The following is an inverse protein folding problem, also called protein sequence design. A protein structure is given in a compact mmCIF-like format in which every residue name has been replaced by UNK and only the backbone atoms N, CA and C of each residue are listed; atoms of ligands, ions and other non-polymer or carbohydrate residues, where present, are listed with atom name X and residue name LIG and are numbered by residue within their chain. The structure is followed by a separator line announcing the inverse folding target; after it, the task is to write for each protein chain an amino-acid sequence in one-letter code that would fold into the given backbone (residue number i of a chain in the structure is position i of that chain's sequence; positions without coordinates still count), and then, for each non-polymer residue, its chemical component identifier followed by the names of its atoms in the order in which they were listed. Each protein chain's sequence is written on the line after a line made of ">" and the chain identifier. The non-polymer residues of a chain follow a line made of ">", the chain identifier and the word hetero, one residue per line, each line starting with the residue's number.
data_IF_063953549641
#
_entry.id   IF_063953549641
#
_cell.length_a   1.000
_cell.length_b   1.000
_cell.length_c   1.000
_cell.angle_alpha   90.00
_cell.angle_beta   90.00
_cell.angle_gamma   90.00
#
_symmetry.space_group_name_H-M   'P 1'
#
loop_
_entity.id
_entity.type
_entity.pdbx_description
1 polymer ?
#
# COMPACT_ATOMS: atom_id res chain seq x y z
N UNK A 1 0.09 -34.04 -9.47
CA UNK A 1 0.99 -32.94 -9.12
C UNK A 1 -0.06 -31.99 -8.52
N UNK A 2 0.27 -31.87 -6.95
CA UNK A 2 -0.93 -31.36 -6.14
C UNK A 2 -0.71 -29.60 -6.51
N UNK A 3 -2.45 -29.47 -6.50
CA UNK A 3 -3.00 -28.07 -6.78
C UNK A 3 -2.82 -27.83 -5.08
N UNK A 4 -1.89 -26.56 -4.97
CA UNK A 4 -1.30 -25.74 -3.89
C UNK A 4 -2.34 -25.07 -3.54
N UNK A 5 -3.27 -25.46 -2.66
CA UNK A 5 -4.24 -25.15 -1.22
C UNK A 5 -4.20 -23.56 -1.16
N UNK A 6 -5.35 -23.17 -2.31
CA UNK A 6 -5.34 -21.62 -2.29
C UNK A 6 -5.70 -21.39 -0.56
N UNK A 7 -4.85 -20.96 -0.01
CA UNK A 7 -5.44 -20.87 1.50
C UNK A 7 -5.89 -19.70 1.74
N UNK A 8 -6.52 -19.03 0.24
CA UNK A 8 -7.56 -17.50 0.55
C UNK A 8 -8.80 -18.26 0.41
N UNK A 9 -9.62 -19.59 0.16
CA UNK A 9 -10.50 -19.85 -0.11
C UNK A 9 -10.96 -20.84 1.21
N UNK A 10 -10.35 -20.83 2.08
CA UNK A 10 -10.60 -21.63 3.37
C UNK A 10 -11.15 -20.62 4.72
N UNK A 11 -12.73 -20.30 4.80
CA UNK A 11 -13.47 -19.94 5.22
C UNK A 11 -14.81 -18.99 4.99
N UNK A 12 -15.48 -19.93 4.24
CA UNK A 12 -16.87 -19.42 3.75
C UNK A 12 -17.61 -19.51 5.46
N UNK A 13 -17.25 -19.41 6.30
CA UNK A 13 -18.19 -19.74 7.76
C UNK A 13 -18.19 -18.32 8.29
N UNK A 14 -18.16 -17.25 7.75
CA UNK A 14 -18.06 -15.75 8.45
C UNK A 14 -19.28 -14.65 7.15
N UNK A 15 -19.39 -15.06 6.36
CA UNK A 15 -20.70 -15.13 5.55
C UNK A 15 -22.22 -14.75 6.28
N UNK A 16 -22.69 -13.46 6.67
CA UNK A 16 -24.09 -13.31 7.28
C UNK A 16 -24.87 -13.03 6.22
N UNK A 17 -24.79 -13.19 5.10
CA UNK A 17 -25.89 -13.25 3.72
C UNK A 17 -25.38 -13.62 2.84
N UNK A 18 -26.54 -14.11 1.91
CA UNK A 18 -26.40 -15.11 0.89
C UNK A 18 -25.95 -14.49 -0.42
N UNK A 19 -26.20 -13.30 -0.39
CA UNK A 19 -25.86 -12.06 -1.58
C UNK A 19 -24.78 -12.31 -1.28
N UNK A 20 -23.51 -12.12 -0.27
CA UNK A 20 -22.26 -12.24 -0.25
C UNK A 20 -21.54 -13.15 -0.40
N UNK A 21 -22.33 -14.77 -0.23
CA UNK A 21 -21.73 -15.78 -0.53
C UNK A 21 -21.65 -15.79 -1.97
N UNK A 22 -23.04 -15.34 -2.57
CA UNK A 22 -22.84 -15.52 -4.26
C UNK A 22 -21.57 -15.17 -5.12
N UNK A 23 -20.99 -13.34 -4.34
CA UNK A 23 -20.15 -12.92 -5.40
C UNK A 23 -18.60 -13.78 -4.53
N UNK A 24 -18.75 -14.31 -3.76
CA UNK A 24 -17.64 -14.89 -3.46
C UNK A 24 -17.47 -16.40 -4.44
N UNK A 25 -18.65 -17.25 -4.09
CA UNK A 25 -18.78 -18.46 -5.30
C UNK A 25 -18.66 -17.66 -6.86
N UNK A 26 -19.36 -16.98 -7.18
CA UNK A 26 -18.87 -16.48 -8.71
C UNK A 26 -17.01 -16.27 -8.68
N UNK A 27 -16.72 -15.49 -8.09
CA UNK A 27 -15.22 -15.17 -7.81
C UNK A 27 -14.18 -16.55 -7.99
N UNK A 28 -14.52 -17.35 -6.82
CA UNK A 28 -14.12 -18.71 -6.61
C UNK A 28 -14.18 -19.36 -7.23
N UNK A 29 -15.42 -19.86 -8.53
CA UNK A 29 -15.64 -19.69 -9.88
C UNK A 29 -14.38 -20.09 -10.93
N UNK A 30 -13.79 -18.43 -10.99
CA UNK A 30 -13.63 -17.55 -12.07
C UNK A 30 -11.56 -18.19 -11.83
N UNK A 31 -11.79 -18.16 -10.44
CA UNK A 31 -10.14 -18.71 -9.73
C UNK A 31 -9.81 -19.79 -10.06
N UNK A 32 -10.51 -20.79 -10.09
CA UNK A 32 -10.07 -22.44 -10.79
C UNK A 32 -9.98 -22.34 -11.88
N UNK A 33 -11.07 -21.68 -12.21
CA UNK A 33 -11.01 -21.59 -13.91
C UNK A 33 -9.46 -20.52 -14.92
N UNK A 34 -8.96 -20.22 -13.82
CA UNK A 34 -8.03 -19.20 -14.04
C UNK A 34 -8.30 -18.11 -15.02
N UNK A 35 -9.62 -17.44 -14.84
CA UNK A 35 -9.55 -16.25 -15.80
C UNK A 35 -10.56 -15.29 -14.44
N UNK A 36 -8.42 -14.85 -14.57
CA UNK A 36 -8.63 -13.86 -13.69
C UNK A 36 -8.84 -12.65 -14.37
N UNK A 37 -8.87 -12.04 -16.15
CA UNK A 37 -9.50 -11.10 -16.51
C UNK A 37 -10.71 -10.55 -16.24
N UNK A 38 -11.75 -11.61 -16.12
CA UNK A 38 -12.83 -12.00 -15.94
C UNK A 38 -13.28 -11.81 -14.03
N UNK A 39 -12.83 -12.31 -13.73
CA UNK A 39 -12.54 -11.55 -11.96
C UNK A 39 -12.79 -9.78 -11.72
N UNK A 40 -11.82 -9.44 -12.22
CA UNK A 40 -11.71 -7.72 -12.58
C UNK A 40 -12.78 -6.91 -13.07
N UNK A 41 -13.02 -7.62 -14.26
CA UNK A 41 -14.30 -6.85 -15.14
C UNK A 41 -15.65 -7.88 -14.03
N UNK A 42 -15.60 -8.31 -13.50
CA UNK A 42 -16.67 -8.50 -12.52
C UNK A 42 -16.66 -7.60 -11.36
N UNK A 43 -15.67 -7.66 -10.60
CA UNK A 43 -15.61 -6.16 -10.02
C UNK A 43 -15.95 -5.37 -9.95
N UNK A 44 -15.67 -5.10 -11.48
CA UNK A 44 -15.46 -3.18 -12.05
C UNK A 44 -16.70 -2.47 -12.49
N UNK A 45 -17.88 -3.89 -12.91
CA UNK A 45 -19.47 -3.95 -13.20
C UNK A 45 -20.15 -3.83 -12.15
N UNK A 46 -20.29 -4.90 -11.46
CA UNK A 46 -21.14 -5.29 -10.16
C UNK A 46 -21.23 -4.17 -8.60
N UNK A 47 -21.88 -3.60 -8.42
CA UNK A 47 -22.16 -3.11 -6.55
C UNK A 47 -21.98 -4.22 -5.50
N UNK A 48 -21.27 -3.65 -4.52
CA UNK A 48 -20.88 -4.72 -3.46
C UNK A 48 -21.32 -3.45 -1.87
N UNK A 49 -21.37 -4.49 -1.51
CA UNK A 49 -21.81 -3.57 0.12
C UNK A 49 -19.85 -3.28 1.10
N UNK A 50 -20.21 -2.38 1.53
CA UNK A 50 -18.78 -2.17 2.21
C UNK A 50 -18.31 -2.96 3.11
N UNK A 51 -18.68 -3.53 3.81
CA UNK A 51 -18.34 -4.61 4.82
C UNK A 51 -17.87 -5.78 3.75
N UNK A 52 -18.00 -6.22 2.63
CA UNK A 52 -17.23 -7.19 1.84
C UNK A 52 -15.93 -6.45 1.08
N UNK A 53 -15.55 -5.51 1.01
CA UNK A 53 -15.16 -4.20 0.24
C UNK A 53 -13.45 -5.23 0.57
N UNK A 54 -13.17 -4.92 1.94
CA UNK A 54 -11.74 -5.16 1.96
C UNK A 54 -11.34 -7.12 1.47
N UNK A 55 -12.19 -7.62 1.61
CA UNK A 55 -11.92 -9.20 1.14
C UNK A 55 -11.87 -9.21 -0.46
N UNK A 56 -12.93 -8.02 -0.77
CA UNK A 56 -12.92 -8.18 -2.49
C UNK A 56 -11.71 -7.67 -2.91
N UNK A 57 -11.55 -6.59 -2.38
CA UNK A 57 -9.83 -5.71 -2.77
C UNK A 57 -8.38 -6.90 -2.33
N UNK A 58 -8.64 -7.58 -2.22
CA UNK A 58 -8.17 -9.04 -1.82
C UNK A 58 -7.82 -9.62 -2.94
N UNK A 59 -9.20 -9.80 -3.38
CA UNK A 59 -9.34 -11.00 -4.34
C UNK A 59 -8.76 -10.23 -5.81
N UNK A 60 -9.28 -8.65 -5.81
CA UNK A 60 -8.76 -7.78 -6.89
C UNK A 60 -7.13 -8.06 -7.31
N UNK A 61 -6.31 -8.15 -5.89
CA UNK A 61 -4.99 -7.57 -6.25
C UNK A 61 -4.24 -9.48 -6.40
N UNK A 62 -5.12 -10.18 -5.64
CA UNK A 62 -4.38 -11.73 -5.92
C UNK A 62 -5.29 -12.46 -7.21
N UNK A 63 -5.91 -11.83 -8.25
CA UNK A 63 -5.96 -12.27 -9.38
C UNK A 63 -4.91 -12.18 -10.66
N UNK A 64 -4.12 -10.09 -10.15
CA UNK A 64 -3.00 -10.17 -10.79
C UNK A 64 -2.21 -10.71 -10.37
N UNK A 65 -1.70 -11.22 -8.54
CA UNK A 65 -0.68 -11.64 -8.83
C UNK A 65 -0.44 -13.32 -9.37
N UNK A 66 -1.66 -13.90 -9.66
CA UNK A 66 -1.72 -15.33 -9.29
C UNK A 66 -1.32 -14.83 -11.20
N UNK A 67 -1.67 -14.56 -11.73
CA UNK A 67 -1.28 -14.08 -13.82
C UNK A 67 0.26 -13.65 -13.51
N UNK A 68 0.75 -13.06 -12.88
CA UNK A 68 1.96 -12.70 -12.89
C UNK A 68 3.00 -13.95 -12.44
N UNK A 69 2.44 -14.93 -11.60
CA UNK A 69 2.80 -15.83 -11.27
C UNK A 69 3.02 -17.29 -12.29
N UNK A 70 1.66 -17.13 -13.10
CA UNK A 70 1.96 -18.56 -13.88
C UNK A 70 2.84 -17.90 -15.21
N UNK A 71 3.17 -17.02 -15.32
CA UNK A 71 4.14 -16.07 -16.29
C UNK A 71 5.85 -15.96 -15.76
N UNK A 72 5.63 -17.38 -14.78
CA UNK A 72 7.06 -17.73 -14.19
C UNK A 72 7.73 -16.59 -13.06
N UNK A 73 7.11 -15.51 -13.08
CA UNK A 73 7.70 -14.58 -12.10
C UNK A 73 7.46 -14.40 -10.22
N UNK A 74 8.33 -14.66 -9.57
CA UNK A 74 7.91 -14.10 -8.28
C UNK A 74 7.89 -13.19 -7.90
N UNK A 75 7.09 -12.95 -7.39
CA UNK A 75 6.42 -12.01 -7.22
C UNK A 75 6.83 -11.30 -5.78
N UNK A 76 8.27 -10.27 -5.53
CA UNK A 76 9.04 -9.29 -4.62
C UNK A 76 7.92 -8.73 -4.08
N UNK A 77 8.36 -8.21 -2.75
CA UNK A 77 6.99 -6.98 -2.20
C UNK A 77 7.28 -6.04 -2.46
N UNK A 78 8.07 -5.10 -3.39
CA UNK A 78 7.80 -4.08 -4.05
C UNK A 78 7.51 -4.22 -5.77
N UNK A 79 7.19 -5.31 -6.43
CA UNK A 79 6.75 -5.76 -7.40
C UNK A 79 5.03 -5.21 -7.01
N UNK A 80 4.79 -6.10 -6.24
CA UNK A 80 3.60 -6.24 -5.17
C UNK A 80 2.72 -4.71 -5.18
N UNK A 81 3.78 -3.64 -4.33
CA UNK A 81 3.64 -2.57 -4.46
C UNK A 81 3.43 -1.56 -5.47
N UNK A 82 4.30 -1.41 -6.65
CA UNK A 82 3.81 -1.26 -7.92
C UNK A 82 2.75 -1.25 -9.03
N UNK A 83 2.22 -2.90 -8.23
CA UNK A 83 1.15 -3.18 -9.02
C UNK A 83 0.02 -2.65 -8.75
N UNK A 84 0.08 -2.58 -7.01
CA UNK A 84 -1.10 -2.24 -6.32
C UNK A 84 -1.10 -0.10 -6.79
N UNK A 85 -0.10 0.15 -6.76
CA UNK A 85 -0.03 1.59 -7.39
C UNK A 85 -0.55 1.91 -8.60
N UNK A 86 -0.39 1.15 -9.75
CA UNK A 86 -0.81 0.62 -11.20
C UNK A 86 -2.32 0.63 -11.11
N UNK A 87 -2.75 -0.53 -10.20
CA UNK A 87 -3.93 -1.07 -10.83
C UNK A 87 -4.80 -0.81 -9.50
N UNK A 88 -5.37 0.27 -9.06
CA UNK A 88 -6.11 0.71 -7.86
C UNK A 88 -7.03 -0.05 -8.43
N UNK A 89 -7.87 -0.49 -6.86
CA UNK A 89 -9.39 -1.29 -7.16
C UNK A 89 -10.42 -0.61 -7.48
N UNK A 90 -11.39 -0.91 -8.26
CA UNK A 90 -12.38 -0.19 -9.34
C UNK A 90 -13.16 0.52 -7.89
N UNK A 91 -14.18 1.54 -8.47
CA UNK A 91 -15.06 2.63 -7.47
C UNK A 91 -15.47 1.37 -6.74
N UNK A 92 -16.23 0.48 -7.31
CA UNK A 92 -17.21 -0.45 -6.88
C UNK A 92 -17.06 -1.26 -5.53
N UNK A 93 -16.07 -1.24 -5.47
CA UNK A 93 -15.26 -1.82 -3.97
C UNK A 93 -14.01 -1.08 -3.09
N UNK A 94 -14.06 0.73 -3.82
CA UNK A 94 -13.26 1.47 -2.76
C UNK A 94 -13.56 2.85 -2.99
N UNK A 95 -13.84 3.49 -1.84
CA UNK A 95 -14.26 4.90 -1.61
C UNK A 95 -13.40 5.76 -2.47
N UNK A 96 -11.88 5.26 -3.10
CA UNK A 96 -11.01 6.19 -3.96
C UNK A 96 -10.08 7.24 -3.02
N UNK A 97 -10.23 6.79 -1.31
CA UNK A 97 -9.37 7.18 -0.81
C UNK A 97 -8.08 6.71 -0.53
N UNK A 98 -6.54 7.71 -0.96
CA UNK A 98 -5.42 7.00 -1.43
C UNK A 98 -4.81 7.52 -0.26
N UNK A 99 -3.87 6.89 0.09
CA UNK A 99 -3.29 6.54 1.03
C UNK A 99 -2.07 7.83 0.74
N UNK A 100 -2.17 8.71 1.43
CA UNK A 100 -1.24 9.65 0.99
C UNK A 100 0.19 8.94 1.75
N UNK A 101 1.37 8.46 1.13
CA UNK A 101 2.79 8.10 1.74
C UNK A 101 3.42 8.97 1.90
N UNK A 102 3.48 10.50 1.57
CA UNK A 102 4.33 11.06 2.28
C UNK A 102 3.56 11.86 3.42
N UNK A 103 5.43 12.20 4.17
CA UNK A 103 4.67 12.46 5.60
C UNK A 103 3.98 14.08 5.09
N UNK A 104 3.58 14.30 6.60
CA UNK A 104 3.15 15.82 6.68
C UNK A 104 3.87 16.68 6.25
N UNK A 105 3.62 18.30 5.76
CA UNK A 105 4.86 19.12 5.69
C UNK A 105 5.55 19.76 6.68
N UNK A 106 4.84 19.66 8.17
CA UNK A 106 5.35 20.15 8.86
C UNK A 106 6.18 18.87 9.36
N UNK A 107 5.58 17.75 9.32
CA UNK A 107 6.85 16.43 10.15
C UNK A 107 8.26 16.40 9.37
N UNK A 108 7.26 16.64 7.99
CA UNK A 108 8.75 16.98 6.85
C UNK A 108 10.27 18.10 7.81
N UNK A 109 9.61 18.98 7.79
CA UNK A 109 10.40 20.63 8.02
C UNK A 109 10.85 19.80 9.64
N UNK A 110 10.44 19.35 10.76
CA UNK A 110 10.83 18.91 11.50
C UNK A 110 11.88 17.89 11.93
N UNK A 111 12.20 16.58 10.77
CA UNK A 111 12.70 15.63 10.62
C UNK A 111 13.85 16.46 10.11
N UNK A 112 14.20 17.43 8.72
CA UNK A 112 15.17 17.69 8.28
C UNK A 112 15.91 18.86 9.34
N UNK A 113 15.03 19.47 9.74
CA UNK A 113 15.91 20.39 10.93
C UNK A 113 16.49 19.62 11.62
N UNK A 114 15.83 18.48 12.62
CA UNK A 114 16.79 17.62 13.28
C UNK A 114 18.16 17.00 12.22
N UNK A 115 17.61 16.54 11.21
CA UNK A 115 18.52 15.53 10.60
C UNK A 115 20.31 16.12 9.96
N UNK A 116 19.97 18.09 10.00
CA UNK A 116 20.67 19.08 10.12
C UNK A 116 22.07 18.52 11.34
N UNK A 117 21.33 18.53 12.63
CA UNK A 117 22.54 18.45 13.53
C UNK A 117 22.89 16.91 13.74
N UNK A 118 21.89 16.43 13.72
CA UNK A 118 22.27 14.80 13.89
C UNK A 118 21.93 13.66 12.77
N UNK A 119 22.74 13.44 12.33
CA UNK A 119 22.56 12.38 10.93
C UNK A 119 21.86 11.09 11.43
N UNK A 120 22.18 10.39 12.32
CA UNK A 120 22.20 9.28 12.85
C UNK A 120 21.44 9.51 14.83
N UNK A 121 20.12 9.60 14.23
CA UNK A 121 19.16 9.29 15.71
C UNK A 121 19.39 8.38 16.40
N UNK A 122 19.37 8.57 18.05
CA UNK A 122 19.32 7.51 18.75
C UNK A 122 17.72 6.39 18.77
N UNK A 123 18.07 5.80 19.28
CA UNK A 123 16.14 4.73 19.55
C UNK A 123 15.08 5.87 20.44
N UNK A 124 15.96 6.53 21.64
CA UNK A 124 15.11 7.47 22.50
C UNK A 124 14.72 8.86 21.18
N UNK A 125 15.50 9.36 20.88
CA UNK A 125 15.32 10.54 20.01
C UNK A 125 14.57 10.03 19.64
N UNK A 126 14.11 8.59 18.44
CA UNK A 126 13.57 8.46 16.85
C UNK A 126 11.97 8.38 18.21
N UNK A 127 11.83 7.94 19.04
CA UNK A 127 10.84 7.95 20.15
C UNK A 127 9.96 8.91 20.48
N UNK A 128 10.71 10.10 20.97
CA UNK A 128 10.48 11.43 21.45
C UNK A 128 9.95 12.02 20.40
N UNK A 129 10.74 11.99 18.69
CA UNK A 129 10.37 12.45 17.54
C UNK A 129 8.91 11.59 16.99
N UNK A 130 9.06 10.67 17.39
CA UNK A 130 7.69 10.17 17.00
C UNK A 130 6.11 10.57 17.48
N UNK A 131 6.47 10.69 19.07
CA UNK A 131 5.52 10.94 19.99
C UNK A 131 5.23 12.66 19.28
N UNK A 132 6.10 13.63 18.93
CA UNK A 132 6.21 14.55 19.07
C UNK A 132 5.17 14.70 17.85
N UNK A 133 5.31 14.38 16.56
CA UNK A 133 4.89 14.47 15.15
C UNK A 133 3.39 13.65 15.18
N UNK A 134 2.76 12.84 16.22
CA UNK A 134 1.88 11.63 15.61
C UNK A 134 2.31 10.66 14.58
N UNK A 135 3.54 10.31 14.77
CA UNK A 135 4.07 8.96 13.96
C UNK A 135 4.10 8.31 14.36
N UNK A 136 4.32 6.78 13.69
CA UNK A 136 5.02 5.88 14.58
C UNK A 136 6.85 5.62 14.45
N UNK A 137 7.00 4.99 15.65
CA UNK A 137 8.89 4.69 15.64
C UNK A 137 9.43 4.75 14.37
N UNK A 138 8.68 3.96 13.71
CA UNK A 138 8.83 3.44 12.07
C UNK A 138 8.74 3.85 10.93
N UNK A 139 8.39 4.79 10.94
CA UNK A 139 7.71 5.77 10.10
C UNK A 139 9.50 6.66 9.94
N UNK A 140 9.41 7.38 11.33
CA UNK A 140 10.86 8.15 11.92
C UNK A 140 11.94 7.29 11.00
N UNK A 141 12.05 6.20 11.92
CA UNK A 141 13.57 4.95 11.19
C UNK A 141 13.28 5.32 9.96
N UNK A 142 12.19 4.78 9.20
CA UNK A 142 12.75 5.02 7.65
C UNK A 142 12.58 6.22 6.73
N UNK A 143 12.42 6.72 7.87
CA UNK A 143 12.59 8.18 7.04
C UNK A 143 14.49 8.66 7.18
N UNK A 144 15.02 8.35 8.29
CA UNK A 144 16.52 8.61 8.22
C UNK A 144 16.81 7.54 7.52
N UNK A 145 16.66 6.63 7.64
CA UNK A 145 17.57 5.35 6.55
C UNK A 145 17.07 5.81 5.27
N UNK A 146 16.32 6.29 4.66
CA UNK A 146 16.17 6.83 3.61
C UNK A 146 16.61 8.64 3.42
N UNK A 147 16.68 9.19 3.64
CA UNK A 147 17.36 10.07 3.57
C UNK A 147 19.19 9.98 3.50
N UNK A 148 19.55 9.41 4.63
CA UNK A 148 21.17 9.10 4.56
C UNK A 148 21.37 8.01 2.73
N UNK A 149 20.69 7.27 2.50
CA UNK A 149 20.91 6.70 1.34
C UNK A 149 20.75 7.41 0.16
N UNK A 150 19.40 8.50 0.48
CA UNK A 150 19.79 9.61 -0.79
C UNK A 150 20.74 10.29 -1.04
N UNK A 151 21.30 11.11 0.08
CA UNK A 151 22.51 11.71 0.36
C UNK A 151 23.78 11.10 0.26
N UNK A 152 24.22 9.66 0.11
CA UNK A 152 25.11 9.00 -0.57
C UNK A 152 24.61 8.53 -1.83
N UNK A 153 23.36 8.91 -2.21
CA UNK A 153 23.26 8.47 -3.92
C UNK A 153 24.03 9.70 -4.80
N UNK A 154 23.38 11.11 -4.38
CA UNK A 154 24.03 12.09 -4.80
C UNK A 154 25.30 12.68 -4.86
N UNK A 155 25.97 12.17 -3.10
CA UNK A 155 27.43 12.33 -3.26
C UNK A 155 28.07 11.50 -4.32
N UNK A 156 27.68 10.40 -4.79
CA UNK A 156 28.14 9.62 -5.79
C UNK A 156 28.26 9.98 -7.24
N UNK A 157 27.13 10.51 -7.52
CA UNK A 157 27.12 11.58 -9.00
C UNK A 157 27.68 12.48 -9.34
N UNK A 158 28.61 13.19 -8.04
CA UNK A 158 29.09 13.87 -8.46
C UNK A 158 28.66 15.46 -8.95
N UNK A 159 28.85 16.82 -8.73
CA UNK A 159 28.61 17.97 -9.01
C UNK A 159 28.62 18.07 -10.37
N UNK A 160 27.33 17.40 -11.19
CA UNK A 160 27.06 17.97 -12.52
C UNK A 160 26.75 19.29 -12.94
N UNK A 161 27.55 20.11 -13.48
CA UNK A 161 27.18 21.59 -14.33
C UNK A 161 25.77 21.53 -14.78
N UNK A 162 24.90 22.12 -14.18
CA UNK A 162 23.47 22.80 -15.09
C UNK A 162 22.96 22.15 -15.93
N UNK A 163 21.49 21.49 -15.50
CA UNK A 163 20.51 21.44 -17.15
C UNK A 163 18.96 21.12 -15.72
N UNK A 164 18.16 22.18 -15.73
CA UNK A 164 16.40 21.55 -15.84
C UNK A 164 16.16 20.70 -14.73
N UNK A 165 15.52 21.78 -13.96
CA UNK A 165 14.32 21.24 -12.85
C UNK A 165 13.10 21.73 -13.86
N UNK A 166 12.82 20.06 -14.36
CA UNK A 166 11.59 19.90 -14.78
C UNK A 166 10.42 19.73 -14.31
N UNK A 167 9.57 20.90 -13.90
CA UNK A 167 8.43 20.54 -13.98
C UNK A 167 7.86 19.98 -13.49
N UNK A 168 6.99 19.99 -12.06
CA UNK A 168 6.03 20.03 -11.87
C UNK A 168 5.16 21.33 -10.53
N UNK A 169 4.89 22.54 -11.37
CA UNK A 169 3.77 23.10 -10.97
C UNK A 169 2.28 23.03 -11.36
N UNK A 170 1.52 23.74 -10.42
CA UNK A 170 0.14 22.65 -10.90
C UNK A 170 -0.16 21.57 -9.89
N UNK A 171 -1.18 21.89 -8.80
CA UNK A 171 -2.34 22.34 -8.84
C UNK A 171 -2.09 22.07 -6.79
N UNK A 172 -2.27 23.24 -5.80
CA UNK A 172 -2.91 23.60 -5.21
C UNK A 172 -4.29 23.46 -5.08
N UNK A 173 -5.16 22.73 -4.38
CA UNK A 173 -6.44 22.67 -4.31
C UNK A 173 -6.58 22.27 -2.68
N UNK A 174 -6.81 23.47 -2.06
CA UNK A 174 -7.58 23.63 -0.64
C UNK A 174 -8.77 22.57 -1.22
N UNK A 175 -8.74 21.08 0.30
CA UNK A 175 -10.12 20.85 -0.02
C UNK A 175 -10.42 20.07 1.85
N UNK A 176 -11.12 20.86 2.45
CA UNK A 176 -11.72 20.71 3.85
C UNK A 176 -11.51 19.09 3.82
N UNK A 177 -11.05 19.28 5.58
CA UNK A 177 -11.06 17.89 6.60
C UNK A 177 -12.22 17.87 6.87
N UNK A 178 -13.17 17.00 6.60
CA UNK A 178 -14.11 16.84 6.89
C UNK A 178 -14.07 15.16 7.80
N UNK A 179 -13.56 15.34 9.38
CA UNK A 179 -13.97 14.31 10.07
C UNK A 179 -15.27 13.19 9.77
N UNK A 180 -15.58 12.49 9.53
CA UNK A 180 -16.50 11.60 10.14
C UNK A 180 -15.83 10.27 9.73
N UNK A 181 -17.15 9.52 10.57
CA UNK A 181 -16.34 7.84 10.84
C UNK A 181 -16.19 6.49 10.21
N UNK A 182 -14.73 6.70 10.39
CA UNK A 182 -14.05 5.49 9.45
C UNK A 182 -14.38 4.04 9.97
N UNK A 183 -14.68 3.01 9.34
CA UNK A 183 -15.00 2.11 9.68
C UNK A 183 -13.52 1.50 9.58
N UNK A 184 -12.47 1.47 10.58
CA UNK A 184 -11.40 1.03 10.88
C UNK A 184 -11.04 -0.24 10.29
N UNK A 185 -10.02 -0.41 9.20
CA UNK A 185 -9.04 -1.09 8.78
C UNK A 185 -7.63 -1.39 9.41
N UNK A 186 -7.35 -1.95 10.26
CA UNK A 186 -5.90 -2.40 10.96
C UNK A 186 -5.19 -3.22 9.95
N UNK A 187 -4.84 -2.79 8.83
CA UNK A 187 -3.86 -3.32 7.72
C UNK A 187 -2.49 -3.34 9.00
N UNK A 188 -2.48 -3.97 9.68
CA UNK A 188 -1.24 -4.96 10.39
C UNK A 188 -0.54 -5.44 9.03
N UNK A 189 0.92 -5.36 9.32
CA UNK A 189 1.99 -5.52 8.36
C UNK A 189 3.19 -4.98 8.55
N UNK A 190 4.03 -5.45 9.26
CA UNK A 190 5.05 -4.85 9.64
C UNK A 190 5.95 -6.25 10.26
N UNK A 191 5.76 -7.36 9.34
CA UNK A 191 6.46 -8.48 9.52
C UNK A 191 8.45 -8.13 9.14
N UNK A 192 8.49 -7.60 10.30
CA UNK A 192 10.42 -7.67 10.72
C UNK A 192 10.71 -8.96 10.68
N UNK A 193 11.66 -8.86 8.80
CA UNK A 193 12.68 -10.26 8.91
C UNK A 193 13.77 -9.54 10.21
N UNK A 194 13.88 -10.29 11.33
CA UNK A 194 15.65 -10.39 12.25
C UNK A 194 16.01 -11.78 11.34
N UNK A 195 17.07 -10.94 10.76
CA UNK A 195 17.87 -12.12 10.68
C UNK A 195 19.12 -11.93 11.60
N UNK A 196 18.99 -12.81 12.26
CA UNK A 196 20.17 -13.66 13.18
C UNK A 196 20.40 -14.82 12.41
#
# INVERSE_FOLDING_TARGET
>A
MPYMDCRVCSNYSHFSNREDLYHFEVIDKLFRENKFSQIRTYLSTNTFPCHIWNKLQKLWYESFYQELRSHGKELKAVAKFRLRKKYPPPRTVWNGEKLSYNLPQKSRNFLEAFFRNNEFASTDEKEEMAKAMGMTESQVSNWFKNKRQRKRTNERKGPSPNQNAGHNARFEEEREHVEHDVCQNDLDGSTIIKRG
#
